data_IF_883758171372
#
_entry.id   IF_883758171372
#
_cell.length_a   1.000
_cell.length_b   1.000
_cell.length_c   1.000
_cell.angle_alpha   90.00
_cell.angle_beta   90.00
_cell.angle_gamma   90.00
#
_symmetry.space_group_name_H-M   'P 1'
#
loop_
_entity.id
_entity.type
_entity.pdbx_description
1 polymer ?
#
# COMPACT_ATOMS: atom_id res chain seq x y z
N UNK A 1 -23.36 9.72 20.05
CA UNK A 1 -22.09 8.80 20.18
C UNK A 1 -21.76 9.01 19.08
N UNK A 2 -20.53 9.18 18.75
CA UNK A 2 -19.75 8.91 16.97
C UNK A 2 -18.97 7.81 17.17
N UNK A 3 -19.16 6.52 16.39
CA UNK A 3 -18.56 5.27 16.61
C UNK A 3 -17.41 5.12 15.27
N UNK A 4 -16.38 6.00 15.95
CA UNK A 4 -14.79 5.57 14.90
C UNK A 4 -14.38 4.37 14.52
N UNK A 5 -14.90 3.69 13.89
CA UNK A 5 -14.53 2.26 13.53
C UNK A 5 -13.13 2.46 12.88
N UNK A 6 -12.08 1.54 13.44
CA UNK A 6 -10.94 1.66 12.16
C UNK A 6 -10.90 1.68 10.56
N UNK A 7 -10.81 2.76 9.89
CA UNK A 7 -10.70 2.87 8.32
C UNK A 7 -9.87 1.27 8.43
N UNK A 8 -10.77 0.54 7.49
CA UNK A 8 -9.57 -0.22 6.59
C UNK A 8 -8.37 0.01 6.31
N UNK A 9 -7.03 -0.49 6.79
CA UNK A 9 -5.66 -0.23 6.59
C UNK A 9 -5.50 0.17 4.96
N UNK A 10 -6.26 -0.59 4.09
CA UNK A 10 -6.87 -0.37 2.90
C UNK A 10 -6.87 1.41 2.30
N UNK A 11 -8.14 1.64 3.29
CA UNK A 11 -8.36 3.10 2.72
C UNK A 11 -7.69 3.62 3.25
N UNK A 12 -7.39 4.12 4.16
CA UNK A 12 -6.14 5.47 5.06
C UNK A 12 -4.89 5.45 3.78
N UNK A 13 -4.64 3.98 3.33
CA UNK A 13 -3.18 3.72 2.36
C UNK A 13 -3.75 4.58 1.24
N UNK A 14 -5.24 4.36 0.25
CA UNK A 14 -5.24 4.66 -0.31
C UNK A 14 -5.27 6.43 -0.24
N UNK A 15 -6.08 7.16 0.82
CA UNK A 15 -5.73 8.45 0.75
C UNK A 15 -4.92 9.27 0.78
N UNK A 16 -3.53 8.26 0.94
CA UNK A 16 -2.31 8.65 0.96
C UNK A 16 -1.62 8.73 -0.56
N UNK A 17 -2.02 7.71 -1.05
CA UNK A 17 -1.73 7.71 -2.51
C UNK A 17 -2.59 8.77 -3.72
N UNK A 18 -3.78 9.04 -2.90
CA UNK A 18 -4.54 10.42 -3.67
C UNK A 18 -4.09 11.28 -3.83
N UNK A 19 -3.97 11.54 -5.05
CA UNK A 19 -2.97 12.52 -6.12
C UNK A 19 -1.54 12.48 -6.70
N UNK A 20 -1.10 11.20 -6.55
CA UNK A 20 0.12 11.10 -7.17
C UNK A 20 0.22 10.60 -8.71
N UNK A 21 -1.47 10.84 -9.33
CA UNK A 21 -1.34 10.92 -10.65
C UNK A 21 -1.29 9.51 -11.27
N UNK A 22 -1.34 8.49 -10.52
CA UNK A 22 -1.56 6.72 -10.77
C UNK A 22 -2.61 6.70 -12.05
N UNK A 23 -2.41 5.83 -12.75
CA UNK A 23 -3.78 5.67 -13.81
C UNK A 23 -4.53 4.36 -12.68
N UNK A 24 -5.58 4.42 -13.80
CA UNK A 24 -6.61 2.81 -13.05
C UNK A 24 -6.10 1.92 -12.44
N UNK A 25 -4.97 1.66 -13.80
CA UNK A 25 -3.86 0.44 -13.67
C UNK A 25 -3.52 -0.08 -13.04
N UNK A 26 -2.16 0.89 -12.36
CA UNK A 26 -1.26 1.46 -11.79
C UNK A 26 -2.31 1.12 -10.00
N UNK A 27 -3.05 1.76 -9.63
CA UNK A 27 -3.74 1.39 -8.72
C UNK A 27 -4.11 0.25 -8.71
N UNK A 28 -4.98 -1.03 -9.19
CA UNK A 28 -4.94 -1.81 -9.03
C UNK A 28 -3.76 -2.28 -9.02
N UNK A 29 -2.57 -2.68 -9.84
CA UNK A 29 -1.40 -3.08 -9.51
C UNK A 29 -0.87 -2.98 -7.79
N UNK A 30 -1.30 -1.67 -7.49
CA UNK A 30 -0.68 -1.22 -5.72
C UNK A 30 -2.08 -1.89 -4.97
N UNK A 31 -3.15 -2.14 -5.02
CA UNK A 31 -4.00 -3.23 -4.27
C UNK A 31 -3.41 -4.48 -4.14
N UNK A 32 -3.18 -5.09 -5.39
CA UNK A 32 -2.44 -6.03 -5.45
C UNK A 32 -1.37 -6.87 -4.36
N UNK A 33 -0.63 -5.58 -4.54
CA UNK A 33 1.07 -5.51 -4.31
C UNK A 33 0.85 -5.00 -2.63
N UNK A 34 -0.19 -4.60 -2.02
CA UNK A 34 -0.78 -3.83 -0.58
C UNK A 34 -1.54 -5.25 0.15
N UNK A 35 -2.03 -6.36 -0.91
CA UNK A 35 -2.35 -6.99 -0.66
C UNK A 35 -1.67 -8.74 -0.69
N UNK A 36 -0.20 -8.64 -0.78
CA UNK A 36 0.75 -9.51 -0.39
C UNK A 36 0.82 -10.54 -1.88
N UNK A 37 0.31 -10.04 -2.86
CA UNK A 37 0.50 -10.47 -4.16
C UNK A 37 1.63 -10.67 -5.03
N UNK A 38 2.75 -11.71 -5.38
CA UNK A 38 3.90 -11.52 -6.26
C UNK A 38 3.63 -11.03 -7.27
N UNK A 39 4.46 -10.63 -8.00
CA UNK A 39 4.42 -9.85 -9.98
C UNK A 39 3.99 -11.06 -10.67
N UNK A 40 4.25 -12.39 -10.13
CA UNK A 40 2.98 -13.43 -10.90
C UNK A 40 2.02 -13.64 -10.90
N UNK A 41 1.63 -13.58 -9.56
CA UNK A 41 0.29 -13.84 -8.91
C UNK A 41 -0.47 -12.69 -9.47
N UNK A 42 0.34 -11.62 -9.43
CA UNK A 42 -0.60 -10.38 -9.82
C UNK A 42 -0.72 -10.34 -11.64
N UNK A 43 0.36 -10.66 -12.83
CA UNK A 43 0.32 -11.21 -13.80
C UNK A 43 -0.99 -11.84 -14.43
N UNK A 44 -0.70 -12.97 -13.55
CA UNK A 44 -2.44 -14.02 -13.74
C UNK A 44 -3.46 -13.47 -13.28
N UNK A 45 -3.83 -12.51 -12.31
CA UNK A 45 -5.09 -12.36 -11.73
C UNK A 45 -5.44 -11.00 -13.08
N UNK A 46 -4.12 -10.37 -13.60
CA UNK A 46 -4.60 -9.58 -14.11
C UNK A 46 -4.48 -9.63 -15.50
N UNK A 47 -4.34 -11.13 -15.98
CA UNK A 47 -4.18 -11.37 -17.77
C UNK A 47 -3.14 -10.68 -18.23
N UNK A 48 -2.22 -10.21 -17.94
CA UNK A 48 -1.22 -9.57 -18.41
C UNK A 48 0.16 -10.22 -18.23
N UNK A 49 1.49 -10.09 -19.14
CA UNK A 49 2.72 -10.48 -18.78
C UNK A 49 3.19 -9.93 -17.43
N UNK A 50 4.32 -10.93 -16.88
CA UNK A 50 5.20 -10.25 -15.79
C UNK A 50 5.79 -8.62 -16.11
N UNK A 51 6.55 -8.85 -17.41
CA UNK A 51 7.15 -7.82 -17.43
C UNK A 51 6.56 -6.50 -17.37
N UNK A 52 5.45 -6.62 -17.68
CA UNK A 52 4.01 -5.30 -18.00
C UNK A 52 3.72 -5.06 -16.30
N UNK A 53 3.70 -6.54 -15.58
CA UNK A 53 3.65 -5.38 -14.26
C UNK A 53 4.69 -4.85 -13.43
N UNK A 54 5.75 -5.39 -13.73
CA UNK A 54 7.13 -4.89 -13.60
C UNK A 54 7.27 -3.54 -13.76
N UNK A 55 6.48 -3.43 -15.02
CA UNK A 55 6.83 -1.78 -15.84
C UNK A 55 5.80 -0.65 -15.11
N UNK A 56 4.44 -1.56 -14.99
CA UNK A 56 3.49 -0.78 -13.72
C UNK A 56 4.22 -0.34 -12.29
N UNK A 57 4.61 -1.41 -12.08
CA UNK A 57 5.24 -1.01 -10.62
C UNK A 57 6.46 0.15 -10.50
N UNK A 58 7.18 0.51 -11.73
CA UNK A 58 8.39 1.31 -12.03
C UNK A 58 7.25 3.10 -12.22
N UNK A 59 6.52 2.47 -13.09
CA UNK A 59 5.78 3.94 -13.18
C UNK A 59 5.26 4.46 -11.68
N UNK A 60 4.95 3.41 -10.52
CA UNK A 60 4.23 3.47 -9.45
C UNK A 60 5.03 3.94 -8.63
N UNK A 61 6.25 3.35 -8.91
CA UNK A 61 7.74 4.14 -7.93
C UNK A 61 8.05 5.15 -8.35
N UNK A 62 7.76 5.87 -9.40
CA UNK A 62 8.19 6.91 -9.75
C UNK A 62 7.40 7.87 -9.59
N UNK A 63 5.97 7.86 -9.70
CA UNK A 63 4.99 8.46 -9.23
C UNK A 63 5.02 8.61 -7.90
N UNK A 64 5.18 7.64 -7.02
CA UNK A 64 5.21 7.45 -5.75
C UNK A 64 5.76 8.17 -4.97
N UNK A 65 7.24 8.54 -5.68
CA UNK A 65 9.00 8.87 -4.73
C UNK A 65 9.34 7.62 -3.96
N UNK A 66 8.94 6.50 -4.36
CA UNK A 66 9.52 5.16 -3.53
C UNK A 66 10.98 4.43 -4.56
N UNK A 67 11.28 3.64 -4.14
CA UNK A 67 12.53 2.89 -4.65
C UNK A 67 12.19 1.66 -4.70
N UNK A 68 11.24 1.34 -4.10
CA UNK A 68 11.10 -0.71 -3.99
C UNK A 68 9.89 -1.13 -3.74
N UNK A 69 9.06 -2.01 -3.94
CA UNK A 69 8.26 -2.84 -3.46
C UNK A 69 7.46 -2.55 -1.76
N UNK A 70 9.10 -2.85 -1.04
CA UNK A 70 9.01 -2.74 0.29
C UNK A 70 9.09 -1.12 0.87
N UNK A 71 9.59 -0.25 0.03
CA UNK A 71 8.91 1.19 0.43
C UNK A 71 7.61 1.52 0.26
N UNK A 72 6.91 1.31 -0.92
CA UNK A 72 5.62 1.06 -1.39
C UNK A 72 4.89 0.60 -0.42
N UNK A 73 5.06 -0.57 0.12
CA UNK A 73 4.42 -1.12 1.37
C UNK A 73 4.22 -0.15 2.61
N UNK A 74 5.14 0.01 2.73
CA UNK A 74 5.88 0.78 3.79
C UNK A 74 5.34 2.22 3.98
N UNK A 75 5.25 2.88 3.20
CA UNK A 75 4.12 3.88 2.78
C UNK A 75 2.95 4.39 2.78
N UNK A 76 2.17 2.51 2.62
CA UNK A 76 1.21 2.65 2.59
C UNK A 76 0.47 2.79 4.12
N UNK A 77 1.57 1.65 4.84
CA UNK A 77 1.17 1.25 6.87
C UNK A 77 1.96 1.96 7.23
N UNK A 78 2.89 2.78 7.63
CA UNK A 78 3.61 3.84 8.65
C UNK A 78 2.16 4.93 8.89
N UNK A 79 1.58 4.44 9.65
CA UNK A 79 1.53 4.05 11.40
C UNK A 79 0.44 2.97 11.63
N UNK A 80 1.04 1.77 12.25
CA UNK A 80 -0.10 1.11 13.45
C UNK A 80 1.04 0.81 14.37
N UNK A 81 1.91 1.50 14.45
CA UNK A 81 2.83 1.15 16.07
C UNK A 81 1.71 2.39 16.86
N UNK A 82 0.74 1.73 17.37
CA UNK A 82 0.72 2.22 18.73
C UNK A 82 1.64 1.91 19.35
N UNK A 83 2.35 3.38 20.19
CA UNK A 83 3.79 3.09 21.46
C UNK A 83 2.34 2.43 22.19
N UNK A 84 3.08 1.30 22.86
CA UNK A 84 2.69 0.42 23.60
C UNK A 84 2.49 1.30 25.59
N UNK A 85 2.05 2.15 25.72
CA UNK A 85 1.89 3.10 26.76
C UNK A 85 2.08 2.06 27.89
N UNK A 86 3.89 1.55 28.27
CA UNK A 86 4.38 1.01 29.21
C UNK A 86 4.91 2.37 30.09
N UNK A 87 4.36 2.86 30.49
CA UNK A 87 4.36 3.20 32.23
C UNK A 87 2.98 3.68 32.86
N UNK A 88 2.50 2.64 33.76
CA UNK A 88 1.48 3.29 35.08
C UNK A 88 2.49 2.47 35.79
N UNK A 89 3.31 3.39 36.89
CA UNK A 89 4.15 2.70 37.57
C UNK A 89 3.06 2.74 38.71
N UNK A 90 3.00 1.70 39.78
CA UNK A 90 2.49 1.41 41.02
C UNK A 90 3.20 0.99 42.14
N UNK A 91 3.73 2.17 43.01
CA UNK A 91 4.27 1.22 44.03
C UNK A 91 3.28 0.88 44.96
#
# INVERSE_FOLDING_TARGET
MVVIAPAPAAEVAWMRLSGRGLTPREEEVVRLVVGGLSTKQIAERLFIADYTVQRHLSNVFDKVGVRSRRDLVKQVFTEQVVPSFDHVGGQ
#
